data_IF_165462390291
#
_entry.id   IF_165462390291
#
_cell.length_a   1.000
_cell.length_b   1.000
_cell.length_c   1.000
_cell.angle_alpha   90.00
_cell.angle_beta   90.00
_cell.angle_gamma   90.00
#
_symmetry.space_group_name_H-M   'P 1'
#
loop_
_entity.id
_entity.type
_entity.pdbx_description
1 polymer ?
#
# COMPACT_ATOMS: atom_id res chain seq x y z
N UNK A 1 10.09 7.67 -10.40
CA UNK A 1 9.63 9.29 -9.33
C UNK A 1 10.04 9.21 -8.36
N UNK A 2 9.66 10.30 -7.24
CA UNK A 2 10.09 10.99 -6.18
C UNK A 2 8.74 11.05 -5.40
N UNK A 3 8.15 10.64 -4.59
CA UNK A 3 6.48 10.92 -4.67
C UNK A 3 6.51 10.65 -2.57
N UNK A 4 7.81 10.68 -2.50
CA UNK A 4 8.20 10.50 -0.50
C UNK A 4 7.84 12.13 0.07
N UNK A 5 6.95 13.17 -0.54
CA UNK A 5 6.28 14.32 -0.29
C UNK A 5 5.22 13.87 -0.44
N UNK A 6 4.27 13.26 -0.91
CA UNK A 6 3.01 12.95 -0.89
C UNK A 6 2.74 12.65 0.18
N UNK A 7 1.53 12.98 0.77
CA UNK A 7 0.58 13.01 1.99
C UNK A 7 0.11 11.50 1.70
N UNK A 8 0.12 10.37 2.38
CA UNK A 8 -0.32 9.21 2.20
C UNK A 8 -0.32 8.47 3.23
N UNK A 9 -0.72 7.19 3.45
CA UNK A 9 -1.02 6.46 4.70
C UNK A 9 -1.19 4.81 3.83
N UNK A 10 -0.62 4.01 4.81
CA UNK A 10 -1.73 2.35 4.62
C UNK A 10 -2.83 2.20 5.35
N UNK A 11 -3.78 1.33 5.39
CA UNK A 11 -5.20 0.89 6.26
C UNK A 11 -5.09 -0.71 6.05
N UNK A 12 -5.07 -1.21 7.40
CA UNK A 12 -4.23 -2.43 7.15
C UNK A 12 -5.35 -2.77 8.67
N UNK A 13 -5.46 -4.71 8.92
CA UNK A 13 -6.05 -5.17 9.93
C UNK A 13 -4.77 -4.40 11.28
N UNK A 14 -5.08 -4.41 12.71
CA UNK A 14 -4.46 -4.12 13.65
C UNK A 14 -3.02 -4.80 13.87
N UNK A 15 -3.81 -6.28 13.20
CA UNK A 15 -2.34 -7.28 13.11
C UNK A 15 -1.29 -7.40 12.01
N UNK A 16 -1.90 -6.74 11.19
CA UNK A 16 -0.98 -6.79 10.08
C UNK A 16 0.45 -6.26 10.11
N UNK A 17 1.67 -6.94 9.35
CA UNK A 17 2.99 -6.51 9.00
C UNK A 17 3.45 -6.39 7.67
N UNK A 18 3.06 -7.13 6.46
CA UNK A 18 3.05 -7.25 5.57
C UNK A 18 1.85 -5.72 4.90
N UNK A 19 2.62 -4.58 4.91
CA UNK A 19 1.66 -3.80 4.54
C UNK A 19 1.97 -3.51 2.87
N UNK A 20 1.06 -3.90 2.00
CA UNK A 20 1.28 -4.23 0.72
C UNK A 20 1.31 -2.93 -0.21
N UNK A 21 0.67 -2.34 0.01
CA UNK A 21 -0.44 -1.03 -0.41
C UNK A 21 -0.21 0.18 0.73
N UNK A 22 0.01 1.11 -0.36
CA UNK A 22 -0.48 2.71 0.76
C UNK A 22 -1.12 3.47 -0.30
N UNK A 23 -1.96 4.47 -0.20
CA UNK A 23 -2.71 4.93 -0.71
C UNK A 23 -2.60 6.41 -0.44
N UNK A 24 -2.39 7.76 -1.67
CA UNK A 24 -2.45 8.99 -1.09
C UNK A 24 -3.61 9.34 -2.42
N UNK A 25 -4.19 10.49 -1.46
CA UNK A 25 -5.32 11.68 -2.27
C UNK A 25 -5.08 12.83 -2.47
N UNK A 26 -5.36 13.82 -3.65
CA UNK A 26 -5.37 15.23 -3.47
C UNK A 26 -6.65 15.56 -4.43
N UNK A 27 -7.80 16.33 -3.71
CA UNK A 27 -8.74 16.89 -4.23
C UNK A 27 -7.75 17.64 -5.12
N UNK A 28 -8.37 17.86 -6.41
CA UNK A 28 -8.16 19.25 -7.47
C UNK A 28 -9.45 20.46 -7.87
N UNK A 29 -9.38 20.87 -8.97
CA UNK A 29 -10.32 21.84 -8.88
C UNK A 29 -11.76 20.57 -10.18
N UNK A 30 -11.16 19.49 -10.52
CA UNK A 30 -11.85 19.24 -11.62
C UNK A 30 -11.97 17.61 -11.31
N UNK A 31 -11.79 16.87 -9.77
CA UNK A 31 -11.98 15.73 -8.99
C UNK A 31 -10.86 15.73 -8.28
N UNK A 32 -10.25 14.38 -8.78
CA UNK A 32 -9.05 13.86 -7.77
C UNK A 32 -7.80 12.94 -8.13
N UNK A 33 -6.63 13.20 -7.93
CA UNK A 33 -5.87 12.42 -8.10
C UNK A 33 -5.55 11.58 -7.07
N UNK A 34 -5.67 10.13 -7.67
CA UNK A 34 -5.16 9.23 -6.76
C UNK A 34 -4.13 8.34 -6.80
N UNK A 35 -2.93 7.83 -5.76
CA UNK A 35 -2.14 7.36 -6.34
C UNK A 35 -2.72 6.04 -5.34
N UNK A 36 -2.10 4.75 -5.63
CA UNK A 36 -1.75 3.79 -5.32
C UNK A 36 -0.70 3.12 -5.41
N UNK A 37 -0.07 3.04 -4.27
CA UNK A 37 1.75 2.63 -4.04
C UNK A 37 1.54 1.05 -3.37
N UNK A 38 2.63 0.21 -4.66
CA UNK A 38 2.32 -1.10 -4.57
C UNK A 38 3.78 -1.14 -3.90
N UNK A 39 3.51 -2.04 -2.97
CA UNK A 39 5.42 -2.49 -2.33
C UNK A 39 6.11 -3.31 -3.72
N UNK A 40 7.39 -3.00 -4.12
CA UNK A 40 8.16 -3.37 -5.00
C UNK A 40 9.01 -4.49 -4.77
N UNK A 41 8.03 -5.84 -4.63
CA UNK A 41 8.45 -7.16 -4.46
C UNK A 41 9.38 -7.37 -5.21
N UNK A 42 9.06 -7.45 -6.51
CA UNK A 42 10.01 -7.29 -7.93
C UNK A 42 11.25 -6.90 -7.75
N UNK A 43 11.43 -5.97 -7.00
CA UNK A 43 12.87 -5.20 -7.32
C UNK A 43 13.88 -6.54 -6.17
N UNK A 44 13.16 -6.66 -5.05
CA UNK A 44 14.04 -7.85 -4.16
C UNK A 44 13.60 -9.78 -4.58
N UNK A 45 13.04 -9.89 -5.56
CA UNK A 45 12.91 -11.26 -5.79
C UNK A 45 12.72 -11.34 -7.35
N UNK A 46 13.77 -10.83 -7.57
CA UNK A 46 14.61 -11.25 -8.75
C UNK A 46 14.30 -12.56 -9.48
N UNK A 47 13.57 -12.42 -11.34
CA UNK A 47 13.13 -13.60 -11.89
C UNK A 47 14.14 -14.76 -11.70
N UNK A 48 13.99 -16.35 -11.46
CA UNK A 48 14.59 -17.33 -11.62
C UNK A 48 15.40 -17.47 -10.34
N UNK A 49 15.71 -16.79 -9.56
CA UNK A 49 16.03 -16.50 -8.09
C UNK A 49 15.89 -17.50 -7.71
N UNK A 50 16.75 -17.93 -6.63
CA UNK A 50 15.99 -18.73 -5.26
C UNK A 50 14.58 -18.57 -4.60
N UNK A 51 14.21 -16.92 -4.29
CA UNK A 51 13.20 -16.31 -3.67
C UNK A 51 12.31 -16.84 -4.81
N UNK A 52 12.17 -16.93 -5.96
CA UNK A 52 11.37 -16.30 -7.19
C UNK A 52 10.60 -17.73 -7.19
N UNK A 53 11.82 -18.76 -6.87
CA UNK A 53 11.61 -20.49 -7.20
C UNK A 53 10.64 -20.86 -5.92
N UNK A 54 10.99 -20.40 -4.77
CA UNK A 54 10.05 -20.58 -3.59
C UNK A 54 8.62 -20.43 -3.83
N UNK A 55 8.69 -18.85 -4.14
CA UNK A 55 7.64 -18.24 -4.16
C UNK A 55 6.29 -18.55 -5.07
N UNK A 56 7.23 -19.32 -6.11
CA UNK A 56 6.81 -19.62 -7.27
C UNK A 56 5.91 -21.30 -7.07
N UNK A 57 6.67 -21.75 -6.01
CA UNK A 57 6.19 -22.95 -5.43
C UNK A 57 4.99 -22.90 -4.10
N UNK A 58 5.35 -22.09 -3.86
CA UNK A 58 4.26 -21.56 -2.91
C UNK A 58 3.20 -21.24 -3.29
N UNK A 59 3.26 -20.24 -4.11
CA UNK A 59 1.96 -19.64 -5.34
C UNK A 59 1.62 -18.84 -4.19
N UNK A 60 0.98 -18.79 -2.78
CA UNK A 60 0.46 -17.79 -2.29
C UNK A 60 0.57 -17.71 -0.13
N UNK A 61 0.64 -16.58 -0.11
CA UNK A 61 0.77 -16.98 1.65
C UNK A 61 -0.91 -17.81 1.79
N UNK A 62 -0.64 -18.33 2.93
CA UNK A 62 -1.63 -19.41 3.30
C UNK A 62 -1.95 -18.88 4.96
N UNK A 63 -3.01 -18.31 5.03
CA UNK A 63 -3.71 -17.88 6.64
C UNK A 63 -4.57 -18.48 6.89
N UNK A 64 -3.96 -19.68 8.11
CA UNK A 64 -4.44 -20.40 8.91
C UNK A 64 -5.24 -19.60 10.22
N UNK A 65 -5.65 -20.36 10.75
CA UNK A 65 -6.71 -19.72 12.57
C UNK A 65 -5.84 -19.32 13.28
N UNK A 66 -4.37 -20.03 13.21
CA UNK A 66 -3.81 -19.75 14.45
C UNK A 66 -2.69 -19.49 14.05
N UNK A 67 -1.96 -19.38 12.48
CA UNK A 67 -0.48 -18.70 12.14
C UNK A 67 -0.87 -18.35 10.21
N UNK A 68 0.20 -17.83 9.84
CA UNK A 68 0.37 -17.49 8.39
C UNK A 68 1.21 -18.65 7.95
N UNK A 69 1.42 -19.06 6.82
CA UNK A 69 2.42 -19.75 5.92
C UNK A 69 2.82 -18.87 5.03
N UNK A 70 4.27 -17.74 5.44
CA UNK A 70 4.01 -17.02 3.94
C UNK A 70 4.74 -17.23 3.15
N UNK A 71 4.14 -16.87 1.65
CA UNK A 71 4.96 -16.77 0.53
C UNK A 71 6.08 -16.41 0.21
N UNK A 72 6.92 -15.35 1.15
CA UNK A 72 7.93 -14.68 0.99
C UNK A 72 8.35 -15.17 2.85
N UNK A 73 10.12 -14.77 2.57
CA UNK A 73 10.13 -14.94 4.03
C UNK A 73 10.06 -13.62 4.59
N UNK A 74 9.82 -13.62 6.08
CA UNK A 74 9.12 -12.79 6.66
C UNK A 74 9.76 -11.39 6.71
N UNK A 75 11.61 -11.20 6.65
CA UNK A 75 12.73 -10.40 6.86
C UNK A 75 12.17 -9.62 5.06
N UNK A 76 11.31 -10.01 4.50
CA UNK A 76 11.19 -9.52 3.27
C UNK A 76 9.83 -9.13 3.30
N UNK A 77 9.05 -9.78 3.68
CA UNK A 77 7.76 -9.63 3.74
C UNK A 77 7.45 -8.00 4.78
N UNK A 78 7.70 -8.56 5.85
CA UNK A 78 7.30 -7.48 6.72
C UNK A 78 8.44 -6.47 6.92
N UNK A 79 9.41 -6.37 6.63
CA UNK A 79 10.67 -5.79 6.38
C UNK A 79 10.48 -4.45 5.16
N UNK A 80 11.45 -5.03 4.76
CA UNK A 80 11.91 -4.09 3.21
C UNK A 80 10.63 -4.10 2.58
N UNK A 81 9.52 -4.95 1.81
CA UNK A 81 9.09 -5.28 1.44
C UNK A 81 7.34 -3.99 1.61
N UNK A 82 7.16 -4.49 3.14
CA UNK A 82 6.03 -4.14 3.81
C UNK A 82 6.53 -2.27 3.71
N UNK A 83 5.07 -1.44 3.42
CA UNK A 83 4.91 0.27 3.37
C UNK A 83 5.19 0.76 4.96
N UNK A 84 6.26 0.25 5.80
CA UNK A 84 6.36 0.88 6.96
C UNK A 84 6.08 2.18 6.95
N UNK A 85 5.16 2.76 7.80
CA UNK A 85 5.62 4.60 8.24
C UNK A 85 7.05 5.03 8.62
N UNK A 86 6.87 6.39 8.06
CA UNK A 86 8.36 6.91 8.09
C UNK A 86 9.70 6.48 7.34
N UNK A 87 9.50 5.65 6.98
CA UNK A 87 10.36 4.84 6.17
C UNK A 87 10.57 4.53 4.26
N UNK A 88 11.43 5.68 4.34
CA UNK A 88 11.74 5.22 2.51
C UNK A 88 11.54 3.41 1.73
N UNK A 89 10.35 3.78 0.92
CA UNK A 89 10.25 2.47 0.52
C UNK A 89 10.05 2.63 -1.17
N UNK A 90 10.30 0.75 -2.05
CA UNK A 90 10.68 1.18 -3.80
C UNK A 90 9.05 0.54 -3.63
N UNK A 91 8.36 1.22 -4.73
CA UNK A 91 6.56 0.74 -5.08
C UNK A 91 6.67 1.21 -6.66
N UNK A 92 6.01 0.17 -7.23
CA UNK A 92 5.44 0.29 -7.98
C UNK A 92 4.02 1.21 -8.10
N UNK A 93 4.35 2.20 -8.58
CA UNK A 93 2.38 3.20 -8.37
C UNK A 93 2.00 3.39 -9.46
N UNK A 94 0.61 3.45 -9.06
CA UNK A 94 -0.39 3.39 -9.93
C UNK A 94 -1.10 5.29 -10.04
N UNK A 95 -0.59 6.31 -10.34
CA UNK A 95 -1.45 7.27 -9.99
C UNK A 95 -2.57 7.89 -11.20
N UNK A 96 -3.66 7.90 -11.00
CA UNK A 96 -5.07 8.12 -11.18
C UNK A 96 -5.67 9.45 -11.56
N UNK A 97 -6.26 10.21 -13.07
CA UNK A 97 -6.50 11.05 -12.19
C UNK A 97 -8.48 10.73 -12.43
N UNK A 98 -9.15 11.19 -11.24
CA UNK A 98 -10.49 10.63 -11.37
C UNK A 98 -11.94 12.12 -11.34
N UNK A 99 -13.09 11.84 -11.89
CA UNK A 99 -13.71 12.76 -11.94
C UNK A 99 -14.38 12.72 -10.60
N UNK A 100 -15.31 14.14 -10.37
CA UNK A 100 -15.36 14.17 -8.58
C UNK A 100 -16.48 13.35 -8.52
N UNK A 101 -17.45 12.71 -9.85
CA UNK A 101 -18.20 11.10 -9.37
C UNK A 101 -17.36 9.76 -9.51
N UNK A 102 -15.99 10.18 -9.55
CA UNK A 102 -15.23 8.82 -9.08
C UNK A 102 -14.44 7.99 -10.19
N UNK A 103 -15.24 8.50 -11.53
CA UNK A 103 -14.52 7.95 -12.77
C UNK A 103 -13.18 7.86 -13.28
N UNK A 104 -12.86 7.14 -13.39
CA UNK A 104 -10.80 7.21 -14.15
C UNK A 104 -10.72 7.40 -15.00
N UNK A 105 -10.44 8.47 -15.61
CA UNK A 105 -10.37 9.49 -16.58
C UNK A 105 -8.65 9.17 -16.95
N UNK A 106 -7.70 9.51 -16.50
CA UNK A 106 -6.22 8.60 -17.22
C UNK A 106 -5.89 8.22 -15.65
N UNK A 107 -4.51 7.13 -16.09
CA UNK A 107 -3.84 6.45 -15.35
C UNK A 107 -2.46 6.54 -15.72
N UNK A 108 -1.19 6.30 -14.88
CA UNK A 108 -0.05 5.85 -15.28
C UNK A 108 0.23 4.99 -14.48
N UNK A 109 1.79 4.13 -14.33
CA UNK A 109 2.24 3.69 -14.10
C UNK A 109 3.63 3.53 -13.79
N UNK A 110 4.32 3.62 -12.38
CA UNK A 110 5.53 4.31 -12.59
C UNK A 110 6.42 3.78 -11.23
N UNK A 111 7.38 3.30 -11.69
CA UNK A 111 8.65 2.92 -10.08
C UNK A 111 8.36 4.14 -9.40
N UNK A 112 8.67 4.22 -8.20
CA UNK A 112 8.58 4.81 -6.98
C UNK A 112 9.34 4.88 -6.01
N UNK A 113 10.07 6.17 -5.13
CA UNK A 113 10.22 5.82 -4.06
C UNK A 113 9.13 6.71 -2.87
N UNK A 114 8.72 6.31 -2.09
CA UNK A 114 7.63 6.56 -1.62
C UNK A 114 7.88 6.69 0.20
N UNK A 115 7.35 7.60 0.94
CA UNK A 115 7.15 7.60 2.27
C UNK A 115 6.16 7.69 3.24
N UNK A 116 5.75 6.82 3.84
CA UNK A 116 4.55 6.49 4.04
C UNK A 116 3.77 7.63 5.77
N UNK A 117 3.15 8.25 5.42
CA UNK A 117 3.10 9.20 7.06
C UNK A 117 2.59 8.90 8.17
N UNK A 118 1.17 7.68 8.15
CA UNK A 118 0.59 7.20 9.30
C UNK A 118 0.59 5.61 9.10
N UNK A 119 0.95 4.56 9.69
CA UNK A 119 0.36 3.14 9.43
C UNK A 119 -1.32 3.55 10.39
N UNK A 120 -2.31 3.16 10.05
CA UNK A 120 -3.59 3.11 10.27
C UNK A 120 -4.26 1.92 10.09
N UNK A 121 -5.27 1.92 10.72
CA UNK A 121 -6.07 0.18 11.13
C UNK A 121 -7.46 0.85 10.61
N UNK A 122 -8.12 -0.33 10.40
CA UNK A 122 -9.43 0.06 9.65
C UNK A 122 -10.08 0.77 10.82
N UNK A 123 -10.39 0.16 12.03
CA UNK A 123 -10.75 0.64 12.63
C UNK A 123 -10.65 2.41 13.04
N UNK A 124 -9.82 2.71 13.34
CA UNK A 124 -9.11 3.78 13.57
C UNK A 124 -9.81 4.99 12.53
N UNK A 125 -10.08 4.56 11.23
CA UNK A 125 -10.34 5.30 10.07
C UNK A 125 -11.58 5.16 10.41
N UNK A 126 -12.49 4.36 10.84
CA UNK A 126 -13.52 4.29 10.75
C UNK A 126 -14.34 4.84 12.27
N UNK A 127 -13.41 5.07 13.12
CA UNK A 127 -13.62 5.90 14.64
C UNK A 127 -13.35 7.14 13.73
N UNK A 128 -12.52 8.00 13.01
CA UNK A 128 -12.34 9.04 12.33
C UNK A 128 -13.58 9.59 11.85
N UNK A 129 -13.94 8.80 10.97
CA UNK A 129 -15.04 9.25 10.17
C UNK A 129 -16.22 9.14 10.95
N UNK A 130 -16.69 8.56 12.14
CA UNK A 130 -17.89 8.65 12.71
C UNK A 130 -17.40 10.35 13.60
N UNK A 131 -16.38 10.75 14.29
CA UNK A 131 -16.58 11.91 14.59
C UNK A 131 -16.68 13.12 13.83
N UNK A 132 -16.24 12.87 12.55
CA UNK A 132 -16.65 13.77 11.37
C UNK A 132 -17.60 13.94 11.35
N UNK A 133 -18.38 12.72 10.96
CA UNK A 133 -20.10 12.67 10.91
C UNK A 133 -20.93 13.50 11.73
N UNK A 134 -20.73 13.68 13.18
CA UNK A 134 -20.72 14.07 14.74
C UNK A 134 -20.57 15.58 14.47
N UNK A 135 -19.42 15.79 13.95
CA UNK A 135 -19.02 17.54 13.84
C UNK A 135 -20.40 18.10 13.09
N UNK A 136 -21.06 17.65 12.33
CA UNK A 136 -21.50 18.09 11.29
C UNK A 136 -22.95 18.46 11.38
N UNK A 137 -23.46 17.92 12.20
CA UNK A 137 -24.84 17.93 13.30
C UNK A 137 -24.61 18.72 14.19
#
# INVERSE_FOLDING_TARGET
EDLRDWKMVTIDGPYAKDLDDAVSLVKTENGYTLGVHIADVSNYVQEKSALDREALKRGTSVYLADRVIPMLPERLSNGICSLNAGQDRLCLSVIMDMSPEGAVLKHRIVESVIRVDERMSYPDVQRILELMGKSTE
#
